data_IF_017919267161
#
_entry.id   IF_017919267161
#
_cell.length_a   1.000
_cell.length_b   1.000
_cell.length_c   1.000
_cell.angle_alpha   90.00
_cell.angle_beta   90.00
_cell.angle_gamma   90.00
#
_symmetry.space_group_name_H-M   'P 1'
#
loop_
_entity.id
_entity.type
_entity.pdbx_description
1 polymer ?
#
# COMPACT_ATOMS: atom_id res chain seq x y z
N UNK A 1 12.74 18.52 7.42
CA UNK A 1 11.83 19.41 6.54
C UNK A 1 11.99 20.54 7.10
N UNK A 2 12.51 21.67 6.09
CA UNK A 2 12.44 23.01 5.95
C UNK A 2 11.27 24.00 5.51
N UNK A 3 10.28 23.18 5.57
CA UNK A 3 9.32 24.33 4.94
C UNK A 3 8.28 24.73 6.30
N UNK A 4 8.34 26.00 6.17
CA UNK A 4 7.50 26.84 6.85
C UNK A 4 6.41 26.71 7.40
N UNK A 5 5.65 25.40 7.13
CA UNK A 5 4.46 25.09 7.20
C UNK A 5 3.48 24.79 8.55
N UNK A 6 2.97 24.71 8.92
CA UNK A 6 2.77 24.42 10.51
C UNK A 6 2.77 22.94 11.00
N UNK A 7 2.51 21.74 11.92
CA UNK A 7 3.16 20.71 11.47
C UNK A 7 1.23 19.59 10.94
N UNK A 8 0.43 20.47 11.91
CA UNK A 8 -0.82 19.64 10.99
C UNK A 8 -0.79 20.15 9.88
N UNK A 9 -0.45 21.00 9.24
CA UNK A 9 -0.68 21.39 7.08
C UNK A 9 0.01 20.14 6.86
N UNK A 10 1.80 19.87 7.40
CA UNK A 10 1.87 18.90 6.56
C UNK A 10 1.17 17.31 7.08
N UNK A 11 1.05 17.23 7.91
CA UNK A 11 -0.09 15.96 8.06
C UNK A 11 -1.04 15.76 7.46
N UNK A 12 -1.49 17.43 6.92
CA UNK A 12 -2.74 17.24 5.85
C UNK A 12 -2.45 17.04 4.51
N UNK A 13 -1.16 17.61 4.05
CA UNK A 13 -0.42 17.52 3.01
C UNK A 13 -0.16 16.14 2.72
N UNK A 14 0.02 15.71 3.22
CA UNK A 14 0.47 14.08 3.28
C UNK A 14 -0.39 13.07 3.07
N UNK A 15 -1.81 13.04 3.64
CA UNK A 15 -2.81 12.75 3.72
C UNK A 15 -3.52 12.83 2.03
N UNK A 16 -3.99 14.31 2.14
CA UNK A 16 -4.72 14.89 1.31
C UNK A 16 -3.94 14.71 -0.66
N UNK A 17 -2.67 14.87 -0.40
CA UNK A 17 -1.70 14.60 -1.66
C UNK A 17 -0.92 13.34 -1.93
N UNK A 18 0.23 13.33 -1.00
CA UNK A 18 0.79 12.12 -1.15
C UNK A 18 0.45 11.01 -1.15
N UNK A 19 -0.43 10.08 0.03
CA UNK A 19 -0.99 8.98 0.10
C UNK A 19 -1.64 8.83 -1.58
N UNK A 20 -2.65 10.01 -2.02
CA UNK A 20 -3.48 9.24 -3.53
C UNK A 20 -2.68 9.54 -4.20
N UNK A 21 -1.29 10.27 -4.51
CA UNK A 21 -0.59 10.22 -5.90
C UNK A 21 0.45 9.00 -5.57
N UNK A 22 0.59 8.11 -4.45
CA UNK A 22 1.12 7.05 -4.40
C UNK A 22 0.01 5.84 -4.53
N UNK A 23 -1.11 6.18 -4.20
CA UNK A 23 -1.98 4.86 -4.35
C UNK A 23 -2.30 4.38 -6.43
N UNK A 24 -2.23 5.77 -7.21
CA UNK A 24 -2.45 6.01 -8.31
C UNK A 24 -0.92 5.04 -8.66
N UNK A 25 0.43 5.40 -8.43
CA UNK A 25 1.42 4.80 -8.94
C UNK A 25 1.43 3.13 -8.31
N UNK A 26 0.75 2.72 -7.11
CA UNK A 26 0.50 1.41 -6.33
C UNK A 26 -0.45 0.94 -7.21
N UNK A 27 -1.79 1.51 -7.44
CA UNK A 27 -2.79 0.75 -8.78
C UNK A 27 -1.96 0.57 -9.54
N UNK A 28 -1.20 1.35 -10.83
CA UNK A 28 -1.06 1.73 -12.21
C UNK A 28 0.61 0.41 -12.40
N UNK A 29 1.37 0.11 -11.26
CA UNK A 29 2.50 -0.47 -11.48
C UNK A 29 2.62 -1.65 -10.70
N UNK A 30 3.66 -2.77 -11.26
CA UNK A 30 4.26 -3.44 -9.92
C UNK A 30 5.23 -2.82 -9.30
N UNK A 31 4.88 -2.97 -7.97
CA UNK A 31 6.00 -2.18 -7.03
C UNK A 31 6.66 -3.65 -6.36
N UNK A 32 7.92 -3.31 -5.91
CA UNK A 32 8.82 -4.51 -4.85
C UNK A 32 7.72 -4.11 -3.16
N UNK A 33 7.81 -5.35 -2.72
CA UNK A 33 7.26 -5.02 -1.76
C UNK A 33 8.36 -4.39 -0.30
N UNK A 34 9.75 -5.09 -0.81
CA UNK A 34 10.79 -4.23 0.33
C UNK A 34 10.89 -2.79 -0.06
N UNK A 35 10.51 -2.19 -1.03
CA UNK A 35 10.51 -0.94 -1.34
C UNK A 35 9.71 0.06 -0.59
N UNK A 36 8.70 -0.79 -0.82
CA UNK A 36 7.26 -0.28 -0.04
C UNK A 36 7.28 -0.59 1.71
N UNK A 37 8.04 -1.20 2.29
CA UNK A 37 8.11 -1.56 3.22
C UNK A 37 9.07 -0.41 3.89
N UNK A 38 10.58 -0.04 3.05
CA UNK A 38 11.28 0.85 3.52
C UNK A 38 10.44 2.10 3.72
N UNK A 39 10.03 2.71 2.13
CA UNK A 39 9.04 3.89 2.00
C UNK A 39 8.14 4.33 3.66
N UNK A 40 7.34 3.18 3.70
CA UNK A 40 6.84 3.13 5.32
C UNK A 40 7.16 3.28 6.24
N UNK A 41 8.61 2.97 6.47
CA UNK A 41 9.30 3.25 7.21
C UNK A 41 9.88 4.50 7.64
N UNK A 42 10.21 5.22 6.26
CA UNK A 42 10.76 6.49 6.08
C UNK A 42 9.41 7.57 6.50
N UNK A 43 8.04 6.99 6.25
CA UNK A 43 7.11 7.59 6.24
C UNK A 43 6.73 7.74 7.46
N UNK A 44 6.71 7.02 8.07
CA UNK A 44 6.67 6.97 10.03
C UNK A 44 7.75 7.67 10.74
N UNK A 45 8.81 7.67 10.17
CA UNK A 45 9.80 8.61 11.12
C UNK A 45 9.63 10.20 10.37
N UNK A 46 9.02 10.62 9.57
CA UNK A 46 8.69 12.05 9.31
C UNK A 46 7.92 11.93 10.13
N UNK A 47 6.54 11.23 9.89
CA UNK A 47 5.28 11.70 11.18
C UNK A 47 5.55 11.56 12.46
N UNK A 48 6.25 10.93 12.76
CA UNK A 48 6.97 11.24 14.28
C UNK A 48 7.58 12.17 14.43
N UNK A 49 8.41 12.74 13.28
CA UNK A 49 9.14 14.15 13.52
C UNK A 49 8.13 15.58 13.69
N UNK A 50 7.01 15.22 12.52
CA UNK A 50 6.22 16.29 12.42
C UNK A 50 5.54 16.47 14.00
N UNK A 51 4.68 15.13 14.48
CA UNK A 51 4.11 15.10 15.72
C UNK A 51 4.81 15.29 16.80
N UNK A 52 6.29 14.84 16.93
CA UNK A 52 6.95 15.03 18.19
C UNK A 52 6.71 13.93 19.14
N UNK A 53 6.65 12.79 18.54
CA UNK A 53 6.62 11.31 18.95
C UNK A 53 7.74 11.22 19.46
N UNK A 54 7.83 10.21 21.01
CA UNK A 54 8.67 10.06 21.12
C UNK A 54 9.64 8.68 20.56
N UNK A 55 10.82 8.44 20.83
CA UNK A 55 11.12 7.00 20.12
C UNK A 55 10.56 5.66 20.01
N UNK A 56 9.94 5.74 21.36
CA UNK A 56 8.98 3.96 21.09
C UNK A 56 7.66 4.06 21.05
N UNK A 57 7.18 5.36 20.19
CA UNK A 57 6.10 5.85 19.72
C UNK A 57 5.75 4.22 19.47
N UNK A 58 4.08 3.61 19.16
CA UNK A 58 4.04 1.95 19.19
C UNK A 58 3.62 2.25 17.32
N UNK A 59 3.89 1.01 16.72
CA UNK A 59 3.41 1.54 15.42
C UNK A 59 2.13 1.31 14.89
N UNK A 60 1.15 1.04 15.68
CA UNK A 60 -0.31 0.76 15.20
C UNK A 60 -0.95 2.35 15.64
N UNK A 61 -0.10 2.86 16.30
CA UNK A 61 -0.84 4.16 16.71
C UNK A 61 -0.50 5.44 15.05
N UNK A 62 0.03 4.87 14.42
CA UNK A 62 0.14 5.70 12.91
C UNK A 62 -0.48 5.30 11.99
N UNK A 63 -1.59 3.92 11.99
CA UNK A 63 -2.31 3.55 11.53
C UNK A 63 -3.93 3.53 11.99
N UNK A 64 -3.78 3.69 12.96
CA UNK A 64 -5.22 3.34 14.17
C UNK A 64 -5.96 4.55 13.51
N UNK A 65 -7.78 4.19 13.48
CA UNK A 65 -8.55 5.16 13.40
C UNK A 65 -8.33 6.96 13.99
N UNK A 66 -8.23 7.75 13.69
CA UNK A 66 -8.55 9.39 14.31
C UNK A 66 -9.28 9.61 15.20
N UNK A 67 -10.79 8.63 14.85
CA UNK A 67 -11.99 8.45 16.13
C UNK A 67 -11.34 7.81 17.54
N UNK A 68 -10.27 7.16 17.65
CA UNK A 68 -9.61 6.15 18.57
C UNK A 68 -8.54 7.08 19.05
N UNK A 69 -8.03 8.38 18.33
CA UNK A 69 -6.57 8.78 18.80
C UNK A 69 -5.46 8.54 17.77
N UNK A 70 -5.30 7.68 16.72
CA UNK A 70 -4.69 7.33 16.14
C UNK A 70 -4.67 8.50 14.83
N UNK A 71 -3.41 7.93 13.77
CA UNK A 71 -2.94 8.89 13.06
C UNK A 71 -3.86 8.80 11.56
N UNK A 72 -4.34 7.56 11.55
CA UNK A 72 -5.54 7.22 10.44
C UNK A 72 -4.94 7.06 9.07
N UNK A 73 -3.19 6.72 9.20
CA UNK A 73 -2.71 6.63 7.54
C UNK A 73 -3.08 5.07 7.35
N UNK A 74 -2.67 4.59 5.94
CA UNK A 74 -2.42 3.47 4.81
C UNK A 74 -1.16 3.11 5.54
N UNK A 75 -1.26 2.01 5.49
CA UNK A 75 0.14 1.20 5.08
C UNK A 75 0.45 0.96 3.70
N UNK A 76 1.32 1.77 2.89
CA UNK A 76 1.57 1.32 1.42
C UNK A 76 1.84 -0.41 1.17
N UNK A 77 1.88 -1.15 1.76
CA UNK A 77 1.84 -2.59 1.72
C UNK A 77 0.54 -3.19 0.92
N UNK A 78 0.18 -2.29 2.69
CA UNK A 78 -1.79 -3.08 2.38
C UNK A 78 -2.77 -2.60 1.31
N UNK A 79 -2.38 -1.30 0.95
CA UNK A 79 -2.81 -0.29 0.10
C UNK A 79 -2.33 -1.30 -1.55
N UNK A 80 -1.52 -1.27 -1.28
CA UNK A 80 -0.93 -2.37 -3.21
C UNK A 80 -1.66 -3.72 -3.12
N UNK A 81 -1.45 -4.24 -2.19
CA UNK A 81 -2.13 -5.69 -2.63
C UNK A 81 -3.57 -5.26 -2.56
N UNK A 82 -4.12 -4.55 -1.70
CA UNK A 82 -6.03 -4.02 -2.15
C UNK A 82 -5.90 -4.09 -3.85
N UNK A 83 -5.16 -3.22 -4.52
CA UNK A 83 -5.25 -2.61 -5.49
C UNK A 83 -5.06 -3.60 -6.58
N UNK A 84 -4.14 -4.28 -6.08
CA UNK A 84 -4.06 -5.73 -6.68
C UNK A 84 -5.02 -6.72 -7.01
N UNK A 85 -5.63 -6.84 -6.05
CA UNK A 85 -6.99 -7.67 -5.89
C UNK A 85 -8.05 -6.91 -6.73
N UNK A 86 -8.15 -5.87 -5.95
CA UNK A 86 -9.19 -4.83 -6.61
C UNK A 86 -8.59 -5.28 -8.69
N UNK A 87 -7.87 -4.61 -8.83
CA UNK A 87 -7.33 -4.75 -10.38
C UNK A 87 -7.77 -6.38 -10.77
N UNK A 88 -7.57 -7.29 -10.45
CA UNK A 88 -7.74 -8.38 -10.60
C UNK A 88 -9.33 -8.80 -10.72
N UNK A 89 -9.81 -8.37 -9.87
CA UNK A 89 -11.02 -8.87 -9.70
C UNK A 89 -11.67 -8.41 -11.17
N UNK A 90 -10.91 -6.40 -11.16
CA UNK A 90 -11.55 -6.03 -12.49
C UNK A 90 -11.69 -6.68 -14.11
N UNK A 91 -10.46 -6.85 -13.95
CA UNK A 91 -9.90 -8.11 -15.22
C UNK A 91 -10.28 -9.23 -15.43
N UNK A 92 -10.41 -9.61 -14.23
CA UNK A 92 -11.41 -11.06 -14.28
C UNK A 92 -13.27 -11.05 -14.44
N UNK A 93 -13.67 -9.84 -14.56
CA UNK A 93 -14.83 -9.17 -14.82
C UNK A 93 -15.08 -8.64 -16.18
N UNK A 94 -14.24 -7.86 -16.12
CA UNK A 94 -14.17 -7.67 -17.55
C UNK A 94 -14.93 -7.96 -18.79
N UNK A 95 -16.14 -7.20 -19.54
CA UNK A 95 -17.05 -7.20 -20.44
C UNK A 95 -15.77 -8.05 -21.98
N UNK A 96 -14.92 -7.25 -22.08
CA UNK A 96 -14.24 -7.94 -23.35
C UNK A 96 -13.61 -9.82 -22.86
N UNK A 97 -14.22 -10.57 -23.64
CA UNK A 97 -13.56 -12.01 -23.51
C UNK A 97 -11.91 -12.11 -23.65
N UNK A 98 -11.58 -11.59 -24.22
CA UNK A 98 -10.02 -11.86 -24.53
C UNK A 98 -9.36 -11.77 -23.66
N UNK A 99 -9.77 -10.26 -23.04
CA UNK A 99 -9.11 -9.54 -21.49
C UNK A 99 -9.16 -10.45 -20.47
N UNK A 100 -10.35 -11.34 -20.74
CA UNK A 100 -11.03 -12.12 -19.82
C UNK A 100 -10.39 -13.48 -19.41
N UNK A 101 -10.04 -14.16 -20.44
CA UNK A 101 -9.37 -15.47 -20.26
C UNK A 101 -7.83 -15.38 -20.74
N UNK A 102 -6.98 -14.15 -21.06
CA UNK A 102 -5.95 -13.82 -21.14
C UNK A 102 -5.61 -14.17 -19.32
N UNK A 103 -6.27 -13.25 -18.62
CA UNK A 103 -6.48 -12.77 -17.22
C UNK A 103 -6.00 -14.36 -16.27
N UNK A 104 -7.45 -15.05 -16.84
CA UNK A 104 -7.60 -16.16 -16.30
C UNK A 104 -6.70 -17.16 -16.65
N UNK A 105 -5.83 -17.52 -17.57
CA UNK A 105 -4.78 -18.31 -17.91
C UNK A 105 -3.71 -17.71 -17.03
N UNK A 106 -3.24 -16.38 -16.81
CA UNK A 106 -2.53 -16.02 -16.04
C UNK A 106 -2.88 -16.36 -14.37
N UNK A 107 -3.89 -16.17 -13.77
CA UNK A 107 -4.18 -16.70 -12.49
C UNK A 107 -4.01 -18.41 -12.24
N UNK A 108 -4.31 -19.48 -13.58
CA UNK A 108 -4.35 -20.84 -13.25
C UNK A 108 -2.55 -20.44 -13.25
N UNK A 109 -1.71 -20.12 -13.72
CA UNK A 109 -0.61 -19.97 -14.03
C UNK A 109 0.26 -19.60 -12.41
N UNK A 110 -0.13 -18.42 -12.31
CA UNK A 110 -0.03 -18.19 -10.90
C UNK A 110 -0.09 -19.39 -9.71
N UNK A 111 -1.06 -19.58 -9.36
CA UNK A 111 -1.64 -20.24 -8.99
C UNK A 111 -0.90 -22.10 -8.53
N UNK A 112 -0.62 -22.72 -9.92
CA UNK A 112 0.00 -23.65 -10.08
C UNK A 112 1.83 -23.47 -9.83
N UNK A 113 2.21 -22.40 -10.49
CA UNK A 113 3.45 -22.25 -9.32
C UNK A 113 3.27 -21.83 -7.98
N UNK A 114 2.01 -21.27 -7.40
CA UNK A 114 2.11 -21.28 -5.63
C UNK A 114 1.96 -22.60 -5.09
N UNK A 115 0.95 -23.53 -6.04
CA UNK A 115 1.29 -25.16 -5.17
C UNK A 115 2.82 -25.89 -5.32
N UNK A 116 3.33 -25.67 -6.61
CA UNK A 116 4.68 -26.16 -6.87
C UNK A 116 5.95 -25.93 -5.91
N UNK A 117 5.68 -24.46 -5.01
CA UNK A 117 6.78 -24.06 -4.27
C UNK A 117 6.66 -24.13 -3.12
N UNK A 118 5.18 -24.90 -2.80
CA UNK A 118 4.47 -25.37 -1.15
C UNK A 118 4.82 -26.90 -1.49
N UNK A 119 5.22 -28.12 -2.58
CA UNK A 119 5.37 -29.29 -2.69
C UNK A 119 6.56 -29.41 -3.86
N UNK A 120 7.97 -29.01 -3.18
CA UNK A 120 9.01 -29.20 -4.50
C UNK A 120 9.22 -30.12 -4.57
N UNK A 121 8.34 -31.57 -4.39
CA UNK A 121 9.06 -32.90 -5.01
C UNK A 121 7.98 -33.74 -5.55
N UNK A 122 6.77 -32.62 -6.18
CA UNK A 122 5.62 -33.44 -7.38
C UNK A 122 5.86 -32.87 -8.13
#
# INVERSE_FOLDING_TARGET
CRSHLAPWQKLEIFRSHLLPSLSHHLASGRVLKDCLTQLDTECRKFLGLICNLPNHATVPFFYADRRVGGLGTCRLTDDADIWTIARAAQLLTCRDPTVRNICREQLHETIRRGFRNEHPGV
#
